data_IF_912450721432
#
_entry.id   IF_912450721432
#
_cell.length_a   1.000
_cell.length_b   1.000
_cell.length_c   1.000
_cell.angle_alpha   90.00
_cell.angle_beta   90.00
_cell.angle_gamma   90.00
#
_symmetry.space_group_name_H-M   'P 1'
#
loop_
_entity.id
_entity.type
_entity.pdbx_description
1 polymer ?
#
# COMPACT_ATOMS: atom_id res chain seq x y z
N UNK A 1 -24.27 6.15 -16.27
CA UNK A 1 -24.24 6.70 -15.18
C UNK A 1 -23.03 6.52 -14.36
N UNK A 2 -22.14 6.95 -13.99
CA UNK A 2 -21.04 6.88 -13.66
C UNK A 2 -20.52 7.07 -12.28
N UNK A 3 -20.56 5.93 -11.97
CA UNK A 3 -20.08 6.30 -10.02
C UNK A 3 -19.49 7.02 -9.67
N UNK A 4 -19.40 8.22 -8.85
CA UNK A 4 -18.85 8.78 -8.39
C UNK A 4 -17.25 8.16 -8.05
N UNK A 5 -15.60 8.42 -8.43
CA UNK A 5 -14.69 7.67 -7.90
C UNK A 5 -14.52 8.02 -6.44
N UNK A 6 -14.93 7.37 -5.70
CA UNK A 6 -13.59 7.47 -4.15
C UNK A 6 -12.42 7.91 -4.55
N UNK A 7 -12.05 8.66 -5.14
CA UNK A 7 -10.76 9.25 -5.00
C UNK A 7 -10.90 10.66 -4.57
N UNK A 8 -11.97 11.51 -3.73
CA UNK A 8 -11.54 12.64 -3.40
C UNK A 8 -11.29 12.88 -2.33
N UNK A 9 -10.61 11.58 -1.62
CA UNK A 9 -10.14 11.70 -0.03
C UNK A 9 -8.72 11.89 -0.34
N UNK A 10 -8.00 11.66 -1.22
CA UNK A 10 -6.73 11.51 -0.97
C UNK A 10 -5.62 12.48 -2.12
N UNK A 11 -4.56 12.74 -2.00
CA UNK A 11 -4.19 13.98 -2.44
C UNK A 11 -3.09 12.86 -3.61
N UNK A 12 -3.11 12.01 -3.26
CA UNK A 12 -1.74 11.13 -4.10
C UNK A 12 -2.96 10.11 -4.93
N UNK A 13 -2.64 9.96 -5.76
CA UNK A 13 -3.73 9.14 -6.78
C UNK A 13 -2.76 7.84 -6.91
N UNK A 14 -3.35 6.44 -6.21
CA UNK A 14 -2.85 4.88 -6.09
C UNK A 14 -3.97 4.30 -6.91
N UNK A 15 -3.31 2.87 -7.44
CA UNK A 15 -3.84 2.04 -8.30
C UNK A 15 -3.00 0.80 -8.33
N UNK A 16 -3.51 -0.80 -8.49
CA UNK A 16 -2.92 -2.10 -8.07
C UNK A 16 -1.97 -1.98 -9.02
N UNK A 17 -1.73 -1.35 -10.02
CA UNK A 17 -0.55 -1.64 -11.60
C UNK A 17 0.79 -0.81 -10.85
N UNK A 18 0.58 0.03 -10.01
CA UNK A 18 1.93 1.32 -9.32
C UNK A 18 2.35 0.26 -8.45
N UNK A 19 1.88 -1.04 -8.49
CA UNK A 19 2.20 -1.41 -6.52
C UNK A 19 3.03 -2.98 -7.07
N UNK A 20 3.61 -3.33 -6.19
CA UNK A 20 3.95 -4.84 -5.76
C UNK A 20 4.39 -5.65 -5.08
N UNK A 21 4.19 -6.86 -4.61
CA UNK A 21 4.08 -7.96 -3.34
C UNK A 21 4.85 -8.87 -3.30
N UNK A 22 6.46 -8.77 -2.93
CA UNK A 22 6.65 -10.09 -2.64
C UNK A 22 7.05 -10.92 -1.97
N UNK A 23 7.10 -11.87 -1.97
CA UNK A 23 7.00 -12.82 -0.33
C UNK A 23 8.64 -13.32 -0.01
N UNK A 24 8.69 -13.33 0.60
CA UNK A 24 10.63 -13.99 0.73
C UNK A 24 10.51 -14.56 2.07
N UNK A 25 11.72 -15.80 2.38
CA UNK A 25 11.98 -16.00 3.84
C UNK A 25 12.87 -15.21 4.48
N UNK A 26 12.99 -14.88 5.56
CA UNK A 26 14.44 -14.23 6.37
C UNK A 26 15.51 -15.46 6.90
N UNK A 27 15.94 -15.12 7.13
CA UNK A 27 17.23 -16.00 7.61
C UNK A 27 16.97 -17.31 8.97
N UNK A 28 15.52 -16.79 9.58
CA UNK A 28 15.19 -17.40 10.42
C UNK A 28 13.90 -18.63 10.07
N UNK A 29 13.89 -18.23 8.88
CA UNK A 29 12.91 -19.33 8.10
C UNK A 29 11.46 -18.17 8.02
N UNK A 30 10.85 -17.62 8.57
CA UNK A 30 9.80 -16.47 8.73
C UNK A 30 9.50 -15.83 7.61
N UNK A 31 8.18 -15.94 6.86
CA UNK A 31 7.95 -15.73 5.66
C UNK A 31 7.69 -13.88 5.99
N UNK A 32 7.62 -13.68 4.63
CA UNK A 32 7.82 -11.87 5.13
C UNK A 32 7.13 -11.49 3.67
N UNK A 33 6.02 -10.44 3.30
CA UNK A 33 6.07 -9.70 2.03
C UNK A 33 6.76 -8.34 2.03
N UNK A 34 7.39 -8.07 1.21
CA UNK A 34 8.11 -6.40 0.61
C UNK A 34 6.91 -6.02 -0.38
N UNK A 35 5.97 -5.30 -0.01
CA UNK A 35 5.10 -4.55 -0.87
C UNK A 35 6.00 -2.54 -0.95
N UNK A 36 5.93 -2.69 -2.64
CA UNK A 36 6.27 -1.34 -3.31
C UNK A 36 5.14 -1.12 -3.46
N UNK A 37 5.15 0.49 -3.47
CA UNK A 37 4.60 0.92 -4.75
C UNK A 37 5.42 2.13 -5.29
N UNK A 38 4.58 3.14 -6.51
CA UNK A 38 4.34 4.14 -6.59
C UNK A 38 3.13 5.10 -6.70
N UNK A 39 3.08 6.36 -6.35
CA UNK A 39 1.86 7.03 -6.38
C UNK A 39 2.07 8.32 -7.12
N UNK A 40 0.90 9.08 -7.60
CA UNK A 40 1.28 10.13 -7.93
C UNK A 40 0.38 10.98 -7.18
N UNK A 41 1.49 12.17 -6.72
CA UNK A 41 0.97 13.22 -5.16
C UNK A 41 1.33 14.39 -6.13
N UNK A 42 0.06 15.58 -5.97
CA UNK A 42 -0.69 16.96 -6.65
C UNK A 42 1.22 17.67 -6.09
N UNK A 43 1.76 17.55 -5.29
CA UNK A 43 2.75 18.46 -5.25
C UNK A 43 3.92 17.13 -4.75
N UNK A 44 4.97 17.78 -4.80
CA UNK A 44 6.27 17.09 -3.89
C UNK A 44 6.84 17.34 -2.66
N UNK A 45 6.88 16.36 -1.75
CA UNK A 45 7.19 16.13 -0.67
C UNK A 45 6.34 15.24 0.44
N UNK A 46 5.17 14.92 -0.35
CA UNK A 46 4.38 14.00 0.21
C UNK A 46 5.44 13.00 1.09
N UNK A 47 4.70 12.21 1.87
CA UNK A 47 5.61 10.95 2.44
C UNK A 47 4.41 9.88 2.71
N UNK A 48 4.88 8.42 1.97
CA UNK A 48 3.68 7.84 2.07
C UNK A 48 4.05 7.01 2.78
N UNK A 49 3.48 6.10 3.58
CA UNK A 49 3.45 5.18 4.32
C UNK A 49 2.44 3.94 4.48
N UNK A 50 2.93 2.71 4.25
CA UNK A 50 2.02 1.52 4.30
C UNK A 50 1.81 1.11 6.11
N UNK A 51 0.80 0.79 6.21
CA UNK A 51 0.02 0.78 8.11
C UNK A 51 -0.70 -0.26 8.02
N UNK A 52 -0.04 -1.36 8.85
CA UNK A 52 -1.09 -2.69 8.97
C UNK A 52 -2.72 -2.08 9.28
N UNK A 53 -3.64 -2.14 8.78
CA UNK A 53 -5.26 -1.68 8.46
C UNK A 53 -6.20 -3.00 9.46
N UNK A 54 -5.71 -3.93 10.41
CA UNK A 54 -6.45 -4.52 10.92
C UNK A 54 -5.59 -4.97 12.84
N UNK A 55 -7.40 -4.56 13.34
CA UNK A 55 -7.13 -4.78 14.56
C UNK A 55 -7.44 -6.46 14.98
N UNK A 56 -6.54 -6.85 15.40
CA UNK A 56 -6.27 -8.22 15.52
C UNK A 56 -6.89 -9.24 14.87
N UNK A 57 -7.47 -10.90 15.61
CA UNK A 57 -8.16 -11.41 14.47
C UNK A 57 -8.65 -11.72 13.45
N UNK A 58 -8.03 -11.57 11.60
CA UNK A 58 -8.77 -11.43 10.83
C UNK A 58 -9.26 -13.27 10.36
N UNK A 59 -10.27 -12.88 10.42
CA UNK A 59 -10.92 -14.48 9.47
C UNK A 59 -10.32 -14.52 7.67
N UNK A 60 -9.67 -13.67 7.37
CA UNK A 60 -9.10 -14.08 6.18
C UNK A 60 -7.53 -14.23 6.21
N UNK A 61 -7.56 -15.44 6.60
CA UNK A 61 -5.70 -15.68 6.92
C UNK A 61 -4.92 -15.76 5.03
N UNK A 62 -5.95 -15.75 4.21
CA UNK A 62 -5.32 -15.31 3.12
C UNK A 62 -4.63 -14.05 2.82
N UNK A 63 -4.91 -12.98 3.08
CA UNK A 63 -4.67 -11.70 2.92
C UNK A 63 -4.35 -10.86 4.05
N UNK A 64 -3.33 -10.19 3.84
CA UNK A 64 -2.51 -9.28 4.64
C UNK A 64 -3.31 -7.55 4.45
N UNK A 65 -3.92 -7.55 5.29
CA UNK A 65 -4.73 -6.06 5.22
C UNK A 65 -4.07 -4.61 5.50
N UNK A 66 -3.93 -4.01 4.78
CA UNK A 66 -2.76 -2.65 4.71
C UNK A 66 -3.72 -1.06 4.57
N UNK A 67 -3.11 -0.14 5.48
CA UNK A 67 -3.67 1.02 4.73
C UNK A 67 -2.76 1.77 3.57
N UNK A 68 -2.72 3.15 3.01
CA UNK A 68 -1.69 3.77 2.54
C UNK A 68 -1.91 5.28 3.05
N UNK A 69 -1.59 5.49 4.05
CA UNK A 69 -1.64 6.32 4.54
C UNK A 69 -0.54 7.68 3.75
N UNK A 70 -0.92 8.71 3.96
CA UNK A 70 -0.67 10.04 3.16
C UNK A 70 0.10 11.39 4.65
N UNK A 71 1.42 11.51 4.13
CA UNK A 71 1.41 13.20 4.98
C UNK A 71 1.64 14.32 4.28
N UNK A 72 1.41 15.32 4.09
CA UNK A 72 1.50 16.33 3.52
C UNK A 72 2.50 17.19 3.56
N UNK A 73 3.50 17.43 2.84
CA UNK A 73 4.76 18.32 2.79
C UNK A 73 4.28 19.55 3.90
N UNK A 74 5.03 20.31 4.55
CA UNK A 74 5.01 21.98 5.34
C UNK A 74 5.24 22.49 4.67
N UNK A 75 4.34 23.32 4.53
CA UNK A 75 4.55 24.63 3.79
C UNK A 75 4.05 24.98 2.49
N UNK A 76 4.09 25.79 1.69
CA UNK A 76 3.83 26.77 0.26
C UNK A 76 4.46 25.63 -0.60
N UNK A 77 3.83 24.34 -1.28
CA UNK A 77 4.51 23.86 -2.37
C UNK A 77 3.60 23.76 -3.30
N UNK A 78 4.49 23.98 -5.04
CA UNK A 78 4.28 24.00 -6.40
C UNK A 78 3.13 22.89 -6.35
N UNK A 79 2.23 22.90 -7.13
CA UNK A 79 1.23 22.16 -7.51
C UNK A 79 1.96 21.67 -8.75
N UNK A 80 2.53 20.09 -8.38
CA UNK A 80 3.35 19.56 -9.71
C UNK A 80 3.30 18.03 -9.10
N UNK A 81 2.48 17.11 -10.33
CA UNK A 81 2.65 15.79 -10.04
C UNK A 81 3.91 15.27 -9.89
N UNK A 82 3.89 14.69 -9.11
CA UNK A 82 5.56 14.35 -9.15
C UNK A 82 4.89 12.54 -8.17
N UNK A 83 6.07 11.79 -8.61
CA UNK A 83 5.93 10.52 -8.55
C UNK A 83 6.89 9.90 -6.78
N UNK A 84 5.97 9.21 -6.07
CA UNK A 84 5.77 8.97 -4.73
C UNK A 84 6.04 7.45 -4.20
N UNK A 85 7.41 7.78 -3.86
CA UNK A 85 7.72 6.30 -3.42
C UNK A 85 7.13 5.79 -2.20
N UNK A 86 6.57 4.26 -1.93
CA UNK A 86 6.28 3.56 -0.79
C UNK A 86 6.84 2.36 -0.88
N UNK A 87 7.27 1.61 0.24
CA UNK A 87 7.75 0.59 0.66
C UNK A 87 7.57 0.43 2.61
N UNK A 88 7.14 -1.08 2.43
CA UNK A 88 6.98 -1.74 3.64
C UNK A 88 7.06 -3.44 3.54
N UNK A 89 7.75 -3.52 5.06
CA UNK A 89 8.02 -5.19 4.57
C UNK A 89 7.06 -6.07 6.08
N UNK A 90 6.52 -6.64 5.95
CA UNK A 90 5.36 -7.22 6.96
C UNK A 90 5.70 -8.72 6.89
N UNK A 91 5.49 -9.20 8.41
CA UNK A 91 5.91 -10.42 8.89
C UNK A 91 4.35 -11.09 8.22
N UNK A 92 4.45 -12.52 7.33
CA UNK A 92 3.18 -13.03 6.82
C UNK A 92 2.99 -14.47 7.44
N UNK A 93 1.78 -15.37 7.22
CA UNK A 93 1.73 -16.62 7.19
C UNK A 93 2.03 -17.21 6.04
N UNK A 94 2.32 -18.46 5.84
CA UNK A 94 2.45 -19.01 4.52
C UNK A 94 1.22 -19.08 3.79
N UNK A 95 -0.01 -18.58 4.14
CA UNK A 95 -1.19 -18.94 3.65
C UNK A 95 -1.72 -17.01 2.86
N UNK A 96 -0.76 -16.22 3.36
CA UNK A 96 -0.84 -15.35 2.57
C UNK A 96 -0.57 -14.96 0.99
N UNK A 97 -1.52 -14.45 0.18
CA UNK A 97 -1.58 -14.75 -1.04
C UNK A 97 -1.66 -13.45 -1.75
N UNK A 98 -2.85 -12.44 -0.86
CA UNK A 98 -2.97 -11.24 -1.18
C UNK A 98 -2.39 -10.35 -0.32
N UNK A 99 -2.49 -8.90 -1.09
CA UNK A 99 -1.81 -7.81 0.11
C UNK A 99 -3.79 -6.52 -0.14
N UNK A 100 -4.60 -6.41 0.26
CA UNK A 100 -5.46 -5.36 -0.08
C UNK A 100 -5.47 -4.06 0.92
N UNK A 101 -5.08 -3.21 0.04
CA UNK A 101 -5.22 -1.62 0.54
C UNK A 101 -6.48 -0.87 0.45
N UNK A 102 -6.75 -1.49 2.05
CA UNK A 102 -8.15 -1.16 2.26
C UNK A 102 -8.58 0.01 2.19
N UNK A 103 -8.24 1.08 2.35
CA UNK A 103 -8.49 2.85 2.18
C UNK A 103 -8.07 3.05 1.26
N UNK A 104 -7.80 2.38 -0.25
CA UNK A 104 -8.45 2.35 -1.24
C UNK A 104 -8.91 1.69 -2.14
N UNK A 105 -9.24 0.45 -1.86
CA UNK A 105 -10.05 -0.68 -2.20
C UNK A 105 -9.59 -1.08 -3.52
N UNK A 106 -8.00 -1.65 -3.49
CA UNK A 106 -7.43 -2.65 -4.49
C UNK A 106 -6.61 -3.29 -3.46
N UNK A 107 -6.08 -4.57 -4.80
CA UNK A 107 -6.09 -5.77 -4.21
C UNK A 107 -4.26 -6.02 -5.11
N UNK A 108 -3.41 -6.36 -4.02
CA UNK A 108 -1.67 -6.67 -4.88
C UNK A 108 -1.34 -8.39 -5.07
N UNK A 109 -1.62 -9.01 -6.14
CA UNK A 109 -1.49 -10.66 -5.35
C UNK A 109 0.15 -10.63 -5.08
N UNK A 110 0.54 -11.60 -4.03
CA UNK A 110 2.09 -12.14 -3.27
C UNK A 110 2.13 -12.65 -4.45
N UNK A 111 3.84 -12.56 -5.00
CA UNK A 111 4.78 -13.35 -5.77
C UNK A 111 5.99 -13.66 -4.91
N UNK A 112 5.54 -15.21 -4.85
CA UNK A 112 7.11 -15.57 -4.06
C UNK A 112 8.19 -15.26 -5.04
N UNK A 113 9.64 -15.12 -4.36
CA UNK A 113 11.06 -14.66 -4.82
C UNK A 113 11.48 -16.11 -5.22
#
# INVERSE_FOLDING_TARGET
MSKPAENEKFDCEAGPQGFTATAHRDSNGRRRVTVKGTCSCRTPGYVLILEIASPGVVDTPYELHLNLGEKEPGGTVAQVITPTDVEGTFDITDEVERVVIRNRGFEVPVKDE
#
